data_IF_926069060388
#
_entry.id   IF_926069060388
#
_cell.length_a   1.000
_cell.length_b   1.000
_cell.length_c   1.000
_cell.angle_alpha   90.00
_cell.angle_beta   90.00
_cell.angle_gamma   90.00
#
_symmetry.space_group_name_H-M   'P 1'
#
loop_
_entity.id
_entity.type
_entity.pdbx_description
1 polymer ?
#
# COMPACT_ATOMS: atom_id res chain seq x y z
N UNK A 1 -12.33 -23.98 32.24
CA UNK A 1 -12.64 -22.74 31.02
C UNK A 1 -10.93 -21.55 31.31
N UNK A 2 -10.18 -21.65 30.21
CA UNK A 2 -9.02 -21.10 30.64
C UNK A 2 -8.92 -19.68 30.54
N UNK A 3 -8.90 -19.04 31.48
CA UNK A 3 -8.63 -17.52 31.48
C UNK A 3 -7.91 -16.48 31.07
N UNK A 4 -6.81 -17.27 30.09
CA UNK A 4 -5.35 -16.55 29.38
C UNK A 4 -5.86 -16.54 27.90
N UNK A 5 -7.17 -17.04 27.82
CA UNK A 5 -7.68 -16.42 25.94
C UNK A 5 -8.16 -15.16 26.00
N UNK A 6 -8.03 -14.40 26.84
CA UNK A 6 -8.79 -13.24 26.44
C UNK A 6 -7.63 -12.17 26.33
N UNK A 7 -6.51 -12.24 27.03
CA UNK A 7 -5.07 -11.70 26.43
C UNK A 7 -4.43 -11.98 25.06
N UNK A 8 -4.21 -13.63 24.47
CA UNK A 8 -3.68 -13.18 23.31
C UNK A 8 -4.21 -12.61 22.30
N UNK A 9 -5.85 -12.43 22.02
CA UNK A 9 -6.18 -12.06 21.09
C UNK A 9 -5.80 -10.51 21.56
N UNK A 10 -5.52 -10.14 22.42
CA UNK A 10 -5.04 -8.27 21.82
C UNK A 10 -3.44 -8.66 21.46
N UNK A 11 -2.95 -9.55 21.94
CA UNK A 11 -1.27 -9.17 21.01
C UNK A 11 -1.62 -9.41 19.63
N UNK A 12 -2.70 -10.23 19.26
CA UNK A 12 -2.73 -10.79 17.61
C UNK A 12 -3.14 -9.37 16.94
N UNK A 13 -3.51 -8.32 17.17
CA UNK A 13 -4.30 -7.51 16.58
C UNK A 13 -3.24 -6.29 15.94
N UNK A 14 -2.37 -6.46 16.79
CA UNK A 14 -0.99 -4.70 16.42
C UNK A 14 -0.33 -5.21 15.43
N UNK A 15 0.16 -6.95 14.92
CA UNK A 15 1.17 -6.97 13.84
C UNK A 15 0.01 -7.01 12.74
N UNK A 16 -1.26 -6.77 12.63
CA UNK A 16 -2.23 -6.33 11.59
C UNK A 16 -2.22 -5.23 10.92
N UNK A 17 -2.36 -4.18 11.78
CA UNK A 17 -2.10 -2.83 11.61
C UNK A 17 -0.83 -2.39 11.17
N UNK A 18 -0.10 -3.04 11.70
CA UNK A 18 1.78 -1.96 11.80
C UNK A 18 1.54 -2.75 10.15
N UNK A 19 1.23 -3.39 9.82
CA UNK A 19 1.45 -3.38 7.63
C UNK A 19 0.95 -2.25 6.78
N UNK A 20 0.27 -1.35 7.47
CA UNK A 20 -0.18 -0.08 6.51
C UNK A 20 0.92 0.81 6.88
N UNK A 21 1.70 0.83 7.70
CA UNK A 21 2.95 1.93 8.03
C UNK A 21 4.16 1.22 7.77
N UNK A 22 4.32 -0.14 7.49
CA UNK A 22 5.64 -0.42 7.16
C UNK A 22 6.07 0.36 5.35
N UNK A 23 6.95 0.54 4.84
CA UNK A 23 7.65 1.41 3.72
C UNK A 23 7.57 0.01 2.92
N UNK A 24 6.16 0.27 1.29
CA UNK A 24 5.81 -0.79 0.71
C UNK A 24 7.05 -0.87 -0.37
N UNK A 25 7.30 -2.51 -0.38
CA UNK A 25 7.69 -3.05 -1.45
C UNK A 25 7.34 -2.94 -2.62
N UNK A 26 8.64 -2.04 -3.66
CA UNK A 26 8.59 -2.14 -4.98
C UNK A 26 9.62 -2.60 -5.97
N UNK A 27 9.26 -2.89 -6.96
CA UNK A 27 10.23 -3.27 -8.35
C UNK A 27 10.28 -2.65 -9.28
N UNK A 28 9.04 -1.60 -9.68
CA UNK A 28 8.87 -1.08 -10.84
C UNK A 28 10.11 -0.14 -11.71
N UNK A 29 10.84 0.67 -10.36
CA UNK A 29 11.97 1.66 -11.03
C UNK A 29 13.45 1.11 -11.25
N UNK A 30 13.60 0.22 -9.89
CA UNK A 30 15.18 -0.98 -10.50
C UNK A 30 14.79 -2.06 -10.96
N UNK A 31 13.71 -2.76 -11.20
CA UNK A 31 13.70 -4.15 -11.30
C UNK A 31 14.05 -4.69 -10.13
N UNK A 32 14.53 -4.32 -9.08
CA UNK A 32 14.76 -4.86 -8.28
C UNK A 32 13.79 -4.82 -7.01
N UNK A 33 13.22 -5.97 -6.16
CA UNK A 33 12.77 -5.60 -4.75
C UNK A 33 12.84 -4.81 -3.75
N UNK A 34 12.61 -3.36 -3.67
CA UNK A 34 13.17 -2.43 -3.25
C UNK A 34 12.24 -1.63 -2.37
N UNK A 35 12.29 -0.73 -1.01
CA UNK A 35 11.53 0.16 -0.42
C UNK A 35 11.43 1.24 -1.24
N UNK A 36 9.96 1.98 -1.13
CA UNK A 36 9.71 3.07 -1.65
C UNK A 36 10.23 4.22 -1.33
N UNK A 37 11.32 4.34 -0.45
CA UNK A 37 12.23 5.53 0.28
C UNK A 37 13.47 5.18 -0.47
N UNK A 38 14.12 3.82 -1.19
CA UNK A 38 15.29 3.52 -1.27
C UNK A 38 15.21 4.20 -2.61
N UNK A 39 13.98 4.03 -3.55
CA UNK A 39 14.74 4.44 -5.27
C UNK A 39 15.44 6.13 -5.54
N UNK A 40 16.06 5.85 -6.26
CA UNK A 40 16.53 7.27 -7.03
C UNK A 40 15.53 7.99 -7.95
N UNK A 41 14.59 7.76 -7.82
CA UNK A 41 13.95 8.45 -8.81
C UNK A 41 11.64 8.64 -8.05
N UNK A 42 11.78 9.87 -8.55
CA UNK A 42 10.37 9.86 -7.73
C UNK A 42 8.74 8.83 -8.57
N UNK A 43 8.12 8.24 -7.45
CA UNK A 43 7.68 6.80 -7.28
C UNK A 43 6.17 7.45 -7.03
N UNK A 44 4.99 6.81 -8.00
CA UNK A 44 3.81 6.87 -6.88
C UNK A 44 2.82 5.58 -6.98
N UNK A 45 2.54 5.53 -6.25
CA UNK A 45 1.81 3.95 -6.13
C UNK A 45 -0.04 3.68 -5.99
N UNK A 46 -0.74 2.94 -6.59
CA UNK A 46 -1.92 2.97 -6.75
C UNK A 46 -2.12 1.74 -5.67
N UNK A 47 -2.55 1.96 -4.50
CA UNK A 47 -3.53 0.45 -3.83
C UNK A 47 -4.25 0.43 -4.60
N UNK A 48 -4.76 -1.02 -4.34
CA UNK A 48 -5.96 -2.14 -4.67
C UNK A 48 -7.19 -1.15 -4.02
N UNK A 49 -6.88 -0.66 -2.43
CA UNK A 49 -8.16 -0.15 -1.60
C UNK A 49 -8.49 1.40 -2.76
N UNK A 50 -7.37 2.21 -2.79
CA UNK A 50 -7.65 3.41 -3.56
C UNK A 50 -8.39 3.29 -4.85
N UNK A 51 -8.30 2.46 -5.52
CA UNK A 51 -8.81 1.35 -7.14
C UNK A 51 -9.99 1.13 -6.58
N UNK A 52 -10.47 0.32 -5.72
CA UNK A 52 -12.19 0.14 -5.18
C UNK A 52 -12.43 1.34 -4.44
N UNK A 53 -11.92 1.91 -3.75
CA UNK A 53 -13.14 3.39 -3.21
C UNK A 53 -13.20 4.10 -3.89
N UNK A 54 -12.06 4.67 -4.88
CA UNK A 54 -12.56 5.88 -6.20
C UNK A 54 -13.25 5.42 -7.10
N UNK A 55 -13.83 4.03 -7.39
CA UNK A 55 -14.49 3.22 -8.29
C UNK A 55 -13.74 3.65 -9.71
N UNK A 56 -12.57 3.72 -10.00
CA UNK A 56 -11.96 3.60 -10.83
C UNK A 56 -11.97 2.15 -11.98
N UNK A 57 -12.31 2.44 -13.13
CA UNK A 57 -12.55 1.61 -14.43
C UNK A 57 -11.67 1.44 -15.46
N UNK A 58 -11.15 2.21 -15.59
CA UNK A 58 -9.33 2.18 -16.22
C UNK A 58 -8.42 3.02 -15.37
N UNK A 59 -7.07 2.53 -16.58
CA UNK A 59 -5.91 3.13 -16.33
C UNK A 59 -5.99 4.81 -16.07
N UNK A 60 -6.24 5.22 -17.61
CA UNK A 60 -6.35 6.62 -17.32
C UNK A 60 -7.32 7.47 -16.08
N UNK A 61 -8.35 7.05 -16.00
CA UNK A 61 -9.19 7.24 -14.82
C UNK A 61 -8.14 6.95 -13.71
N UNK A 62 -7.35 6.02 -13.39
CA UNK A 62 -6.74 6.06 -12.30
C UNK A 62 -5.68 6.86 -11.75
N UNK A 63 -4.86 7.16 -13.07
CA UNK A 63 -3.90 7.91 -12.96
C UNK A 63 -4.51 9.63 -13.23
N UNK A 64 -5.72 9.99 -12.89
CA UNK A 64 -5.96 10.85 -13.24
C UNK A 64 -5.31 11.79 -12.27
N UNK A 65 -5.41 11.92 -11.12
CA UNK A 65 -4.37 12.83 -9.75
C UNK A 65 -3.29 12.68 -9.58
N UNK A 66 -2.05 11.59 -10.55
CA UNK A 66 -0.78 11.44 -10.43
C UNK A 66 -0.26 12.60 -10.74
N UNK A 67 0.92 13.27 -9.85
CA UNK A 67 1.26 13.95 -10.52
C UNK A 67 2.71 14.15 -11.45
N UNK A 68 2.37 14.75 -12.61
CA UNK A 68 3.02 14.37 -13.47
C UNK A 68 2.50 13.76 -15.05
N UNK A 69 1.49 13.38 -14.36
CA UNK A 69 0.80 12.53 -15.48
C UNK A 69 -0.50 13.20 -16.13
N UNK A 70 -0.40 13.38 -17.60
CA UNK A 70 -1.36 14.16 -18.51
C UNK A 70 -2.18 13.22 -18.52
N UNK A 71 -3.51 13.06 -18.59
CA UNK A 71 -4.81 11.88 -19.05
C UNK A 71 -5.29 12.25 -20.02
N UNK A 72 -5.63 12.15 -21.45
CA UNK A 72 -6.21 12.29 -22.46
C UNK A 72 -7.89 11.16 -22.39
#
# INVERSE_FOLDING_TARGET
MNKRLPWMMWAAITPLAAQDLMDPLMVTASRVSEKESDAPYSTEYLTAEYLRDNGRRTLPEALQYTPGVLVQ
#
